data_IF_276693708752
#
_entry.id   IF_276693708752
#
_cell.length_a   1.000
_cell.length_b   1.000
_cell.length_c   1.000
_cell.angle_alpha   90.00
_cell.angle_beta   90.00
_cell.angle_gamma   90.00
#
_symmetry.space_group_name_H-M   'P 1'
#
loop_
_entity.id
_entity.type
_entity.pdbx_description
1 polymer ?
#
# COMPACT_ATOMS: atom_id res chain seq x y z
N UNK A 1 25.74 45.64 -15.86
CA UNK A 1 26.48 44.60 -15.33
C UNK A 1 25.87 45.12 -13.41
N UNK A 2 25.46 43.81 -12.57
CA UNK A 2 25.18 42.84 -12.59
C UNK A 2 23.96 42.36 -11.73
N UNK A 3 23.81 41.21 -12.18
CA UNK A 3 22.09 40.92 -11.51
C UNK A 3 22.53 40.96 -9.74
N UNK A 4 21.11 40.74 -8.98
CA UNK A 4 21.27 40.89 -7.95
C UNK A 4 19.79 39.50 -8.09
N UNK A 5 20.02 38.25 -8.15
CA UNK A 5 18.93 37.69 -7.80
C UNK A 5 19.11 35.72 -6.90
N UNK A 6 18.62 36.48 -6.19
CA UNK A 6 18.55 35.64 -4.63
C UNK A 6 17.81 34.38 -5.00
N UNK A 7 18.48 33.39 -5.47
CA UNK A 7 18.48 31.71 -5.55
C UNK A 7 17.85 31.22 -4.24
N UNK A 8 16.54 31.22 -4.51
CA UNK A 8 16.27 30.25 -2.89
C UNK A 8 15.97 28.93 -3.43
N UNK A 9 16.92 28.05 -2.95
CA UNK A 9 16.74 26.73 -2.69
C UNK A 9 15.69 25.84 -2.50
N UNK A 10 14.36 26.39 -3.31
CA UNK A 10 13.07 24.91 -2.65
C UNK A 10 13.90 23.78 -3.20
N UNK A 11 14.07 23.09 -1.91
CA UNK A 11 14.18 21.44 -1.18
C UNK A 11 12.76 21.54 -1.44
N UNK A 12 11.92 21.14 -2.56
CA UNK A 12 10.54 20.53 -2.51
C UNK A 12 10.82 18.94 -1.85
N UNK A 13 9.76 18.58 -0.89
CA UNK A 13 9.32 17.40 -0.10
C UNK A 13 9.66 16.30 -1.32
N UNK A 14 10.34 15.33 -1.56
CA UNK A 14 10.45 14.07 -2.30
C UNK A 14 8.90 13.71 -1.48
N UNK A 15 7.67 13.23 -2.37
CA UNK A 15 6.80 13.08 -1.95
C UNK A 15 6.95 11.07 -1.88
N UNK A 16 6.90 10.63 -0.29
CA UNK A 16 6.84 9.27 -0.55
C UNK A 16 6.07 8.85 -1.70
N UNK A 17 6.98 7.20 -1.99
CA UNK A 17 6.43 6.68 -3.33
C UNK A 17 4.78 6.59 -3.06
N UNK A 18 3.96 6.55 -4.04
CA UNK A 18 2.52 6.38 -3.91
C UNK A 18 2.70 4.47 -3.52
N UNK A 19 1.41 4.69 -2.27
CA UNK A 19 1.19 2.97 -1.58
C UNK A 19 0.29 1.99 -2.62
N UNK A 20 1.08 0.84 -2.28
CA UNK A 20 -0.19 -0.32 -3.63
C UNK A 20 -1.04 -1.00 -2.28
N UNK A 21 -0.65 -1.06 -1.09
CA UNK A 21 -1.43 -1.94 -0.25
C UNK A 21 -1.28 -1.40 1.23
N UNK A 22 -2.63 -1.16 2.20
CA UNK A 22 -2.31 -0.80 3.57
C UNK A 22 -2.87 -1.66 4.24
N UNK A 23 -2.10 -2.30 5.31
CA UNK A 23 -2.85 -3.53 6.47
C UNK A 23 -3.46 -2.68 7.80
N UNK A 24 -4.48 -2.23 7.26
CA UNK A 24 -5.32 -1.97 8.85
C UNK A 24 -5.70 -2.71 9.77
N UNK A 25 -5.19 -2.83 10.76
CA UNK A 25 -5.49 -3.51 12.23
C UNK A 25 -6.18 -3.01 12.89
N UNK A 26 -7.31 -4.25 13.01
CA UNK A 26 -8.63 -4.01 14.07
C UNK A 26 -8.40 -5.32 15.22
N UNK A 27 -7.64 -5.23 15.18
CA UNK A 27 -7.48 -6.47 16.64
C UNK A 27 -7.36 -7.67 16.66
N UNK A 28 -9.20 -7.80 15.83
CA UNK A 28 -9.95 -9.55 15.52
C UNK A 28 -9.75 -9.23 14.25
N UNK A 29 -9.27 -8.67 13.50
CA UNK A 29 -9.45 -8.54 11.87
C UNK A 29 -8.17 -7.82 11.23
N UNK A 30 -7.85 -7.76 10.20
CA UNK A 30 -7.17 -6.92 9.69
C UNK A 30 -7.87 -6.35 8.17
N UNK A 31 -7.84 -5.17 8.00
CA UNK A 31 -8.57 -4.67 6.53
C UNK A 31 -7.09 -4.49 5.56
N UNK A 32 -6.88 -5.30 4.28
CA UNK A 32 -6.09 -5.61 3.48
C UNK A 32 -6.37 -4.00 2.34
N UNK A 33 -6.16 -2.84 2.22
CA UNK A 33 -6.66 -2.04 1.26
C UNK A 33 -5.85 -1.84 -0.17
N UNK A 34 -6.73 -2.23 -1.24
CA UNK A 34 -5.47 -1.27 -2.11
C UNK A 34 -5.39 -0.23 -2.54
N UNK A 35 -4.71 0.54 -2.68
CA UNK A 35 -4.08 1.89 -2.84
C UNK A 35 -4.35 2.17 -4.81
N UNK A 36 -3.67 1.10 -5.25
CA UNK A 36 -3.20 1.63 -6.43
C UNK A 36 -3.75 0.09 -7.26
N UNK A 37 -3.57 0.08 -8.88
CA UNK A 37 -3.89 -0.90 -9.76
C UNK A 37 -3.26 -2.27 -9.32
N UNK A 38 -2.07 -2.32 -9.21
CA UNK A 38 -1.23 -3.10 -9.17
C UNK A 38 -1.28 -3.54 -7.74
N UNK A 39 -1.97 -2.91 -6.82
CA UNK A 39 -1.93 -3.91 -5.15
C UNK A 39 -3.64 -4.67 -5.44
N UNK A 40 -4.18 -4.18 -6.12
CA UNK A 40 -5.54 -4.65 -6.53
C UNK A 40 -5.61 -6.17 -6.97
N UNK A 41 -4.79 -5.85 -8.57
CA UNK A 41 -3.94 -6.89 -9.24
C UNK A 41 -3.65 -7.98 -8.38
N UNK A 42 -2.79 -7.59 -7.52
CA UNK A 42 -1.97 -8.63 -6.63
C UNK A 42 -2.58 -9.26 -5.76
N UNK A 43 -3.65 -8.98 -4.64
CA UNK A 43 -4.78 -8.92 -4.15
C UNK A 43 -5.57 -10.15 -4.50
N UNK A 44 -6.40 -10.02 -5.67
CA UNK A 44 -7.00 -10.69 -6.82
C UNK A 44 -6.57 -11.70 -7.30
N UNK A 45 -4.55 -12.20 -7.47
CA UNK A 45 -4.15 -13.58 -7.83
C UNK A 45 -3.25 -14.02 -6.69
N UNK A 46 -3.68 -13.36 -5.83
CA UNK A 46 -2.71 -13.91 -4.87
C UNK A 46 -3.19 -14.51 -3.04
N UNK A 47 -4.66 -13.66 -2.58
CA UNK A 47 -5.26 -13.95 -1.73
C UNK A 47 -6.46 -14.09 -1.91
N UNK A 48 -6.95 -15.19 -1.53
CA UNK A 48 -8.44 -15.76 -1.15
C UNK A 48 -8.84 -16.69 -2.24
N UNK A 49 -10.06 -16.77 -2.82
CA UNK A 49 -10.77 -17.17 -3.51
C UNK A 49 -12.06 -16.61 -3.79
N UNK A 50 -13.45 -16.64 -4.71
CA UNK A 50 -14.52 -16.61 -4.35
C UNK A 50 -15.52 -16.18 -3.57
N UNK A 51 -15.14 -16.32 -1.86
CA UNK A 51 -16.12 -16.76 -1.13
C UNK A 51 -15.07 -15.62 -0.39
N UNK A 52 -14.40 -15.02 -0.58
CA UNK A 52 -13.26 -13.92 0.31
C UNK A 52 -13.99 -12.82 0.66
N UNK A 53 -14.35 -13.00 2.01
CA UNK A 53 -15.08 -11.71 2.58
C UNK A 53 -14.15 -10.48 2.12
N UNK A 54 -15.31 -9.36 1.96
CA UNK A 54 -14.64 -7.94 1.34
C UNK A 54 -15.89 -6.90 2.13
N UNK A 55 -15.18 -6.04 2.77
CA UNK A 55 -15.95 -4.98 3.63
C UNK A 55 -15.46 -3.30 3.15
N UNK A 56 -16.21 -2.34 2.26
CA UNK A 56 -16.10 -1.17 1.51
C UNK A 56 -14.30 -1.24 0.59
N UNK A 57 -14.55 -2.40 -0.21
CA UNK A 57 -13.69 -2.64 -1.33
C UNK A 57 -11.75 -3.31 -0.98
N UNK A 58 -11.80 -3.22 0.98
CA UNK A 58 -10.85 -4.15 1.56
C UNK A 58 -11.08 -5.57 1.71
N UNK A 59 -9.87 -6.63 1.36
CA UNK A 59 -9.83 -7.79 1.83
C UNK A 59 -10.19 -8.21 3.55
N UNK A 60 -10.84 -9.07 4.04
CA UNK A 60 -11.19 -8.99 5.61
C UNK A 60 -10.36 -9.91 5.34
N UNK A 61 -9.70 -10.00 6.59
CA UNK A 61 -8.32 -10.87 6.91
C UNK A 61 -7.88 -11.32 8.11
N UNK A 62 -8.05 -11.93 8.49
CA UNK A 62 -7.61 -12.61 9.70
C UNK A 62 -6.19 -12.41 9.97
N UNK A 63 -5.52 -12.01 11.38
CA UNK A 63 -4.77 -11.73 12.15
C UNK A 63 -2.97 -12.64 11.83
N UNK A 64 -3.84 -13.90 11.83
CA UNK A 64 -2.95 -15.53 11.35
C UNK A 64 -2.27 -15.40 9.91
N UNK A 65 -2.82 -14.54 9.03
CA UNK A 65 -2.84 -14.64 7.29
C UNK A 65 -1.59 -13.37 6.98
N UNK A 66 -1.76 -12.38 7.94
CA UNK A 66 -0.91 -11.24 7.41
C UNK A 66 0.31 -11.51 7.12
N UNK A 67 1.49 -11.90 8.08
CA UNK A 67 2.60 -11.86 7.98
C UNK A 67 3.47 -11.82 6.33
N UNK A 68 2.54 -13.67 5.74
CA UNK A 68 2.45 -13.79 4.99
C UNK A 68 2.42 -13.84 3.72
N UNK A 69 0.86 -12.85 4.07
CA UNK A 69 0.58 -12.10 2.83
C UNK A 69 1.46 -10.68 2.56
N UNK A 70 1.85 -9.95 3.69
CA UNK A 70 2.64 -8.79 3.49
C UNK A 70 4.09 -9.24 3.29
N UNK A 71 4.43 -10.32 3.33
CA UNK A 71 5.69 -11.05 2.69
C UNK A 71 5.75 -11.44 1.65
N UNK A 72 4.27 -11.37 1.19
CA UNK A 72 4.34 -12.36 -0.76
C UNK A 72 4.38 -10.74 -1.37
N UNK A 73 3.95 -9.57 -0.70
CA UNK A 73 3.20 -8.70 -1.91
C UNK A 73 4.97 -7.81 -1.64
N UNK A 74 5.73 -7.54 -0.68
CA UNK A 74 6.21 -6.95 -0.65
C UNK A 74 7.56 -7.72 -1.73
N UNK A 75 7.78 -9.20 -1.11
CA UNK A 75 8.47 -10.10 -2.39
C UNK A 75 8.47 -9.44 -3.48
N UNK A 76 7.24 -9.35 -4.13
CA UNK A 76 7.14 -8.84 -5.29
C UNK A 76 7.16 -7.27 -5.84
N UNK A 77 7.72 -6.62 -5.06
CA UNK A 77 7.92 -5.36 -4.89
C UNK A 77 6.42 -3.98 -4.65
N UNK A 78 5.72 -4.76 -4.44
CA UNK A 78 4.64 -3.79 -3.66
C UNK A 78 5.12 -3.07 -2.77
N UNK A 79 4.70 -1.51 -2.54
CA UNK A 79 5.08 -0.88 -1.48
C UNK A 79 3.55 -0.59 -0.49
N UNK A 80 4.70 -1.48 0.71
CA UNK A 80 2.72 -1.88 1.99
C UNK A 80 3.09 -0.95 2.68
N UNK A 81 2.06 -0.20 3.34
CA UNK A 81 2.13 0.08 4.83
C UNK A 81 1.67 -0.96 5.48
#
# INVERSE_FOLDING_TARGET
MVNDASQASGSSPQSAPPLDLVFENHFSLFLIRPLSEAGQQWLDENVGDENTLTFGGAVVCEPRYIENIFLGATADRLVCR
#
